data_IF_954021441131
#
_entry.id   IF_954021441131
#
_cell.length_a   1.000
_cell.length_b   1.000
_cell.length_c   1.000
_cell.angle_alpha   90.00
_cell.angle_beta   90.00
_cell.angle_gamma   90.00
#
_symmetry.space_group_name_H-M   'P 1'
#
loop_
_entity.id
_entity.type
_entity.pdbx_description
1 polymer ?
#
# COMPACT_ATOMS: atom_id res chain seq x y z
N UNK A 1 -16.51 17.06 -0.30
CA UNK A 1 -17.10 16.65 -1.48
C UNK A 1 -15.77 16.64 -1.97
N UNK A 2 -14.20 15.72 -1.81
CA UNK A 2 -13.46 15.60 -2.75
C UNK A 2 -13.54 14.05 -3.18
N UNK A 3 -14.47 13.73 -4.03
CA UNK A 3 -14.20 12.56 -4.93
C UNK A 3 -13.36 12.81 -6.27
N UNK A 4 -12.58 12.43 -6.58
CA UNK A 4 -11.27 11.80 -7.32
C UNK A 4 -10.10 12.19 -7.28
N UNK A 5 -9.24 10.87 -6.84
CA UNK A 5 -8.05 10.28 -6.87
C UNK A 5 -7.90 8.80 -7.11
N UNK A 6 -8.17 8.68 -8.48
CA UNK A 6 -8.26 7.20 -8.78
C UNK A 6 -7.03 6.45 -8.65
N UNK A 7 -7.14 5.72 -7.17
CA UNK A 7 -6.49 4.19 -6.84
C UNK A 7 -7.71 3.71 -7.87
N UNK A 8 -8.32 3.47 -9.15
CA UNK A 8 -9.42 2.79 -9.73
C UNK A 8 -8.62 1.17 -10.03
N UNK A 9 -9.22 0.30 -9.05
CA UNK A 9 -8.97 -0.81 -9.64
C UNK A 9 -9.69 -1.36 -10.95
N UNK A 10 -9.32 -2.31 -11.74
CA UNK A 10 -9.96 -2.75 -12.57
C UNK A 10 -11.00 -3.82 -12.37
N UNK A 11 -12.53 -3.81 -12.87
CA UNK A 11 -13.58 -4.48 -12.21
C UNK A 11 -13.17 -5.85 -13.09
N UNK A 12 -12.54 -5.83 -14.56
CA UNK A 12 -12.44 -7.44 -14.89
C UNK A 12 -11.25 -8.27 -14.21
N UNK A 13 -10.37 -7.51 -13.72
CA UNK A 13 -9.46 -7.59 -13.27
C UNK A 13 -10.06 -8.33 -11.77
N UNK A 14 -10.63 -8.15 -11.36
CA UNK A 14 -11.29 -7.92 -9.72
C UNK A 14 -12.18 -9.07 -9.90
N UNK A 15 -13.15 -9.32 -11.10
CA UNK A 15 -14.10 -10.94 -11.29
C UNK A 15 -13.03 -11.78 -11.61
N UNK A 16 -12.09 -11.58 -12.42
CA UNK A 16 -10.61 -12.85 -12.13
C UNK A 16 -10.09 -13.27 -11.40
N UNK A 17 -9.82 -12.46 -10.27
CA UNK A 17 -9.01 -12.88 -9.12
C UNK A 17 -10.62 -13.67 -8.25
N UNK A 18 -11.52 -12.95 -7.88
CA UNK A 18 -12.69 -13.53 -7.24
C UNK A 18 -13.18 -15.31 -8.37
N UNK A 19 -12.97 -15.20 -9.29
CA UNK A 19 -12.55 -16.84 -9.96
C UNK A 19 -11.78 -17.58 -10.18
N UNK A 20 -10.49 -16.91 -9.26
CA UNK A 20 -8.79 -17.84 -8.44
C UNK A 20 -8.63 -17.94 -10.17
N UNK A 21 -8.65 -16.74 -11.04
CA UNK A 21 -7.73 -16.41 -12.21
C UNK A 21 -6.59 -15.22 -11.99
N UNK A 22 -5.20 -15.97 -10.93
CA UNK A 22 -4.58 -14.50 -10.91
C UNK A 22 -3.83 -14.41 -11.40
N UNK A 23 -3.49 -12.86 -11.89
CA UNK A 23 -2.55 -12.55 -12.63
C UNK A 23 -1.47 -11.45 -12.20
N UNK A 24 0.19 -12.17 -11.55
CA UNK A 24 0.69 -11.17 -10.82
C UNK A 24 2.08 -10.71 -11.11
N UNK A 25 2.39 -10.13 -11.50
CA UNK A 25 3.41 -9.42 -12.28
C UNK A 25 3.91 -9.89 -13.42
N UNK A 26 3.03 -10.34 -14.20
CA UNK A 26 2.94 -10.80 -15.65
C UNK A 26 2.73 -12.60 -15.57
N UNK A 27 2.57 -13.42 -14.55
CA UNK A 27 2.69 -14.35 -14.75
C UNK A 27 1.28 -14.83 -14.34
N UNK A 28 0.60 -15.81 -15.56
CA UNK A 28 -0.72 -15.75 -14.83
C UNK A 28 -0.71 -17.64 -14.21
N UNK A 29 -1.45 -17.89 -12.99
CA UNK A 29 -1.82 -18.73 -12.24
C UNK A 29 -3.37 -19.15 -12.37
N UNK A 30 -3.91 -20.04 -13.12
CA UNK A 30 -5.17 -20.51 -12.69
C UNK A 30 -5.31 -21.51 -11.45
N UNK A 31 -5.88 -20.96 -10.19
CA UNK A 31 -6.34 -21.55 -8.89
C UNK A 31 -7.82 -21.61 -8.20
N UNK A 32 -8.58 -22.03 -9.11
CA UNK A 32 -9.99 -21.57 -8.65
C UNK A 32 -10.33 -22.46 -7.28
N UNK A 33 -11.13 -21.71 -6.47
CA UNK A 33 -11.21 -21.82 -5.08
C UNK A 33 -10.27 -21.65 -4.15
N UNK A 34 -8.91 -21.75 -4.36
CA UNK A 34 -7.75 -21.11 -3.54
C UNK A 34 -8.06 -19.93 -2.89
N UNK A 35 -7.30 -20.00 -1.85
CA UNK A 35 -6.80 -18.80 -0.93
C UNK A 35 -5.50 -18.01 -1.69
N UNK A 36 -5.75 -17.06 -1.79
CA UNK A 36 -4.50 -16.46 -2.22
C UNK A 36 -3.10 -16.73 -1.67
N UNK A 37 -3.30 -17.03 -0.29
CA UNK A 37 -2.16 -17.03 0.72
C UNK A 37 -1.70 -18.68 0.46
N UNK A 38 -2.59 -19.36 -0.19
CA UNK A 38 -2.15 -20.76 -0.49
C UNK A 38 -1.59 -21.20 -1.73
N UNK A 39 -1.10 -20.34 -2.43
CA UNK A 39 -0.56 -20.24 -3.67
C UNK A 39 0.90 -21.12 -4.16
N UNK A 40 1.68 -21.21 -4.72
CA UNK A 40 2.75 -21.51 -4.60
C UNK A 40 4.00 -21.08 -5.08
N UNK A 41 3.20 -19.49 -5.14
CA UNK A 41 4.38 -18.39 -5.43
C UNK A 41 5.07 -18.36 -6.65
N UNK A 42 5.03 -18.78 -7.56
CA UNK A 42 6.02 -19.37 -8.42
C UNK A 42 7.69 -18.66 -8.69
N UNK A 43 7.33 -17.07 -8.39
CA UNK A 43 8.36 -16.27 -8.34
C UNK A 43 8.73 -15.37 -7.13
N UNK A 44 9.55 -14.34 -7.29
CA UNK A 44 9.66 -13.54 -5.91
C UNK A 44 9.18 -12.03 -6.35
N UNK A 45 8.65 -12.04 -7.87
CA UNK A 45 8.08 -10.62 -8.16
C UNK A 45 6.35 -10.75 -7.97
N UNK A 46 6.06 -12.48 -8.31
CA UNK A 46 4.56 -12.72 -7.92
C UNK A 46 4.83 -12.79 -6.68
N UNK A 47 5.53 -13.37 -5.86
CA UNK A 47 5.06 -13.35 -4.20
C UNK A 47 4.93 -11.63 -3.62
N UNK A 48 6.15 -10.50 -4.33
CA UNK A 48 5.84 -9.31 -3.87
C UNK A 48 4.73 -8.32 -4.57
N UNK A 49 3.64 -8.78 -5.59
CA UNK A 49 2.83 -8.23 -6.07
C UNK A 49 1.85 -8.67 -5.28
N UNK A 50 1.55 -10.11 -4.55
CA UNK A 50 0.56 -10.66 -3.61
C UNK A 50 0.98 -10.18 -2.73
N UNK A 51 2.23 -9.50 -1.54
CA UNK A 51 2.18 -8.94 -0.26
C UNK A 51 2.23 -7.25 -0.88
N UNK A 52 1.94 -6.79 -1.77
CA UNK A 52 1.86 -5.67 -2.24
C UNK A 52 0.33 -5.10 -2.18
N UNK A 53 -0.42 -5.55 -1.99
CA UNK A 53 -1.85 -5.68 -1.67
C UNK A 53 -2.54 -4.61 -2.58
N UNK A 54 -2.12 -4.99 -4.12
CA UNK A 54 -2.70 -3.92 -5.18
C UNK A 54 -4.26 -5.01 -5.65
N UNK A 55 -3.94 -6.11 -5.60
CA UNK A 55 -5.58 -7.11 -5.93
C UNK A 55 -6.86 -6.00 -5.26
N UNK A 56 -6.53 -5.37 -4.13
CA UNK A 56 -7.53 -4.94 -3.12
C UNK A 56 -8.27 -3.91 -3.73
N UNK A 57 -7.61 -2.78 -4.78
CA UNK A 57 -8.13 -1.98 -5.65
C UNK A 57 -9.16 -2.63 -6.50
N UNK A 58 -9.06 -3.60 -7.07
CA UNK A 58 -9.35 -4.69 -8.38
C UNK A 58 -10.42 -5.30 -7.40
N UNK A 59 -10.75 -5.93 -6.53
CA UNK A 59 -11.90 -6.39 -5.43
C UNK A 59 -12.76 -5.16 -5.65
N UNK A 60 -12.08 -4.24 -4.81
CA UNK A 60 -12.83 -3.35 -4.21
C UNK A 60 -13.99 -2.55 -5.22
N UNK A 61 -13.11 -2.92 -6.96
CA UNK A 61 -13.58 -1.60 -8.20
C UNK A 61 -15.00 -3.07 -8.72
N UNK A 62 -14.97 -3.90 -8.00
CA UNK A 62 -16.04 -4.86 -8.43
C UNK A 62 -17.69 -4.32 -7.47
N UNK A 63 -17.53 -4.04 -6.13
CA UNK A 63 -18.36 -3.73 -5.57
C UNK A 63 -19.18 -4.53 -5.42
N UNK A 64 -19.35 -5.94 -4.52
CA UNK A 64 -20.01 -7.03 -4.69
C UNK A 64 -19.74 -7.64 -3.27
N UNK A 65 -20.74 -8.24 -2.51
CA UNK A 65 -21.00 -9.33 -1.40
C UNK A 65 -19.23 -10.22 -1.53
N UNK A 66 -19.09 -10.83 -2.86
CA UNK A 66 -18.31 -12.17 -2.70
C UNK A 66 -16.81 -11.70 -2.61
N UNK A 67 -16.70 -10.53 -3.55
CA UNK A 67 -15.31 -9.69 -3.86
C UNK A 67 -15.05 -8.81 -2.20
N UNK A 68 -15.78 -8.09 -1.43
CA UNK A 68 -15.82 -8.31 -0.29
C UNK A 68 -15.32 -8.70 0.85
N UNK A 69 -16.09 -10.01 0.89
CA UNK A 69 -15.98 -11.54 1.44
C UNK A 69 -14.50 -11.46 1.30
N UNK A 70 -13.90 -11.89 0.20
CA UNK A 70 -12.49 -12.19 -0.33
C UNK A 70 -11.66 -11.09 0.07
N UNK A 71 -11.95 -9.82 -0.19
CA UNK A 71 -10.92 -8.93 0.57
C UNK A 71 -10.55 -8.57 1.94
N UNK A 72 -11.85 -8.98 2.76
CA UNK A 72 -11.64 -8.93 4.76
C UNK A 72 -11.10 -10.18 5.02
N UNK A 73 -11.56 -11.45 4.23
CA UNK A 73 -10.80 -13.00 4.28
C UNK A 73 -9.10 -12.78 4.67
N UNK A 74 -8.86 -12.67 3.14
CA UNK A 74 -7.42 -12.75 2.68
C UNK A 74 -6.59 -11.51 3.63
N UNK A 75 -7.22 -10.39 3.80
CA UNK A 75 -6.63 -9.19 5.03
C UNK A 75 -6.10 -9.86 6.30
N UNK A 76 -7.37 -10.65 6.41
CA UNK A 76 -7.37 -11.01 7.97
C UNK A 76 -6.20 -12.36 7.67
N UNK A 77 -6.24 -13.22 6.76
CA UNK A 77 -5.46 -14.25 6.47
C UNK A 77 -3.82 -13.60 7.14
N UNK A 78 -3.84 -12.90 5.88
CA UNK A 78 -2.43 -12.05 6.11
C UNK A 78 -1.69 -11.74 7.18
N UNK A 79 -2.95 -11.29 8.10
CA UNK A 79 -2.44 -11.10 9.68
C UNK A 79 -1.94 -11.89 10.42
N UNK A 80 -3.35 -12.81 10.24
CA UNK A 80 -2.91 -14.49 11.01
C UNK A 80 -1.53 -14.50 10.80
N UNK A 81 -1.07 -14.86 9.27
CA UNK A 81 0.22 -15.93 8.81
C UNK A 81 1.91 -14.88 8.78
N UNK A 82 1.49 -13.70 8.69
CA UNK A 82 2.43 -12.27 8.54
C UNK A 82 1.99 -11.41 9.54
N UNK A 83 1.50 -11.22 10.29
CA UNK A 83 1.50 -10.30 11.00
C UNK A 83 2.24 -9.81 12.17
N UNK A 84 3.50 -10.66 12.50
CA UNK A 84 4.48 -10.93 13.72
C UNK A 84 5.93 -9.63 13.22
N UNK A 85 5.73 -9.35 11.77
CA UNK A 85 6.55 -8.53 11.63
C UNK A 85 7.87 -9.27 10.99
N UNK A 86 7.97 -10.27 10.23
CA UNK A 86 8.79 -11.10 10.03
C UNK A 86 8.70 -11.99 8.57
N UNK A 87 9.60 -12.06 8.07
CA UNK A 87 9.37 -12.79 6.21
C UNK A 87 8.83 -12.32 5.16
N UNK A 88 8.00 -13.19 4.34
CA UNK A 88 7.80 -12.48 3.31
C UNK A 88 6.72 -11.26 3.23
N UNK A 89 7.33 -10.62 2.48
CA UNK A 89 6.22 -9.34 2.37
C UNK A 89 6.97 -8.71 3.36
N UNK A 90 7.88 -8.55 4.10
CA UNK A 90 7.97 -7.65 5.08
C UNK A 90 9.65 -6.96 5.05
N UNK A 91 9.43 -6.10 3.32
CA UNK A 91 10.29 -5.48 2.34
C UNK A 91 10.04 -3.30 2.98
N UNK A 92 10.34 -2.47 3.46
CA UNK A 92 9.92 -1.41 3.57
C UNK A 92 8.92 -1.03 2.80
N UNK A 93 8.99 -1.19 0.98
CA UNK A 93 8.47 -0.56 -0.05
C UNK A 93 7.34 -1.55 -0.24
N UNK A 94 7.19 -2.96 -0.23
CA UNK A 94 5.82 -3.82 0.37
C UNK A 94 5.22 -3.42 1.33
N UNK A 95 5.43 -3.25 2.40
CA UNK A 95 4.66 -2.52 3.71
C UNK A 95 4.38 -0.98 3.46
N UNK A 96 5.45 -0.15 2.63
CA UNK A 96 4.45 0.75 2.61
C UNK A 96 3.28 0.65 1.44
N UNK A 97 3.41 0.08 0.53
CA UNK A 97 2.10 -0.43 -0.57
C UNK A 97 1.24 -0.58 0.00
N UNK A 98 0.91 -1.83 1.21
CA UNK A 98 0.26 -2.40 1.66
C UNK A 98 -0.84 -1.62 2.47
N UNK A 99 0.44 -0.76 3.69
CA UNK A 99 -0.65 0.66 4.48
C UNK A 99 -0.94 1.54 3.69
N UNK A 100 -0.48 1.77 2.50
CA UNK A 100 -1.55 3.10 1.51
C UNK A 100 -2.70 1.70 1.12
N UNK A 101 -2.81 1.08 0.56
CA UNK A 101 -4.24 0.39 0.21
C UNK A 101 -5.25 0.06 1.44
N UNK A 102 -4.36 -0.70 2.44
CA UNK A 102 -5.30 -1.07 3.90
C UNK A 102 -6.02 0.36 4.21
N UNK A 103 -5.43 1.41 4.54
CA UNK A 103 -6.01 2.48 4.30
C UNK A 103 -7.19 3.41 3.54
N UNK A 104 -6.77 3.38 2.77
CA UNK A 104 -7.39 3.55 1.49
C UNK A 104 -8.99 2.96 1.48
N UNK A 105 -9.16 1.34 1.69
CA UNK A 105 -10.02 0.53 1.79
C UNK A 105 -10.64 0.49 3.39
N UNK A 106 -9.79 1.00 4.27
CA UNK A 106 -10.27 0.90 5.56
C UNK A 106 -12.06 0.09 6.11
N UNK A 107 -12.71 1.64 5.46
CA UNK A 107 -14.06 1.23 5.98
C UNK A 107 -14.74 -0.15 4.99
N UNK A 108 -13.92 -0.16 4.34
CA UNK A 108 -14.49 -1.78 3.14
C UNK A 108 -13.88 -2.67 4.18
N UNK A 109 -12.72 -2.90 4.34
CA UNK A 109 -12.24 -3.79 5.10
C UNK A 109 -13.11 -4.20 6.89
N UNK A 110 -13.29 -2.76 7.42
CA UNK A 110 -14.03 -3.37 8.38
C UNK A 110 -15.26 -3.46 8.62
N UNK A 111 -16.01 -3.34 7.52
CA UNK A 111 -17.39 -2.96 7.50
C UNK A 111 -18.03 -4.31 7.84
N UNK A 112 -18.48 -4.31 8.87
CA UNK A 112 -19.71 -5.34 9.68
C UNK A 112 -18.56 -6.69 10.25
N UNK A 113 -17.31 -6.20 10.98
CA UNK A 113 -15.97 -6.80 11.06
C UNK A 113 -16.39 -6.78 12.45
N UNK A 114 -16.19 -8.14 13.13
CA UNK A 114 -16.28 -8.14 15.17
C UNK A 114 -14.99 -7.21 15.48
N UNK A 115 -15.53 -6.73 16.71
CA UNK A 115 -14.23 -6.07 17.42
C UNK A 115 -12.76 -6.61 17.55
N UNK A 116 -12.92 -7.87 18.04
CA UNK A 116 -11.84 -8.49 17.43
C UNK A 116 -10.61 -8.99 16.66
N UNK A 117 -11.86 -8.89 15.12
CA UNK A 117 -11.28 -8.89 13.64
C UNK A 117 -10.47 -6.95 13.80
N UNK A 118 -11.31 -6.31 14.48
CA UNK A 118 -10.47 -5.14 14.09
C UNK A 118 -9.66 -4.55 14.54
N UNK A 119 -9.66 -4.84 16.12
CA UNK A 119 -8.37 -4.50 16.73
C UNK A 119 -7.69 -5.16 16.20
N UNK A 120 -7.30 -6.29 15.45
CA UNK A 120 -6.28 -7.76 14.73
C UNK A 120 -5.30 -6.75 13.64
N UNK A 121 -6.69 -5.86 13.34
CA UNK A 121 -6.32 -4.69 11.84
C UNK A 121 -5.20 -3.41 12.47
N UNK A 122 -6.25 -3.19 13.61
CA UNK A 122 -5.59 -1.75 14.31
C UNK A 122 -3.89 -1.98 14.44
N UNK A 123 -4.14 -3.25 15.42
CA UNK A 123 -2.96 -3.99 15.82
C UNK A 123 -1.78 -3.84 14.83
N UNK A 124 -2.00 -4.71 13.68
CA UNK A 124 -0.79 -5.01 12.46
C UNK A 124 -0.65 -3.51 11.74
N UNK A 125 -1.78 -2.86 11.39
CA UNK A 125 -1.43 -1.55 11.36
C UNK A 125 -0.57 -1.04 11.77
N UNK A 126 -0.77 -0.63 12.96
CA UNK A 126 0.28 0.32 13.97
C UNK A 126 1.59 -0.92 13.69
N UNK A 127 1.78 -2.02 14.06
CA UNK A 127 3.33 -2.72 14.02
C UNK A 127 3.49 -2.49 12.46
N UNK A 128 2.95 -2.50 11.27
CA UNK A 128 3.56 -2.21 9.83
C UNK A 128 4.10 -0.10 10.05
N UNK A 129 3.44 0.37 10.52
CA UNK A 129 3.84 1.50 10.33
C UNK A 129 5.19 1.77 11.18
N UNK A 130 5.36 1.40 12.36
CA UNK A 130 6.22 1.23 14.01
C UNK A 130 7.48 0.53 12.77
N UNK A 131 7.48 -0.66 12.03
CA UNK A 131 8.54 -1.00 10.84
C UNK A 131 8.88 -0.31 9.98
N UNK A 132 8.14 0.66 9.62
CA UNK A 132 8.54 1.51 8.06
C UNK A 132 9.35 3.08 8.99
N UNK A 133 8.99 3.16 9.94
CA UNK A 133 9.48 4.29 10.53
C UNK A 133 11.07 3.91 11.30
N UNK A 134 11.46 2.60 11.49
CA UNK A 134 12.31 2.26 11.80
C UNK A 134 13.34 1.55 10.24
N UNK A 135 12.99 1.08 9.36
CA UNK A 135 13.15 0.32 8.17
C UNK A 135 13.53 1.33 6.94
N UNK A 136 12.52 1.95 6.70
CA UNK A 136 12.44 2.83 5.58
C UNK A 136 13.29 3.44 4.84
N UNK A 137 15.00 3.20 5.52
CA UNK A 137 15.82 3.85 4.81
C UNK A 137 16.81 2.73 4.06
N UNK A 138 16.48 1.24 4.56
CA UNK A 138 16.74 0.04 3.47
C UNK A 138 16.53 -0.20 2.33
N UNK A 139 15.22 0.21 2.19
CA UNK A 139 14.58 0.46 0.78
C UNK A 139 15.72 1.17 -0.28
N UNK A 140 15.89 0.66 -1.38
CA UNK A 140 16.64 1.02 -2.34
C UNK A 140 16.14 2.62 -2.43
N UNK A 141 16.99 3.37 -3.19
CA UNK A 141 16.56 4.86 -3.79
C UNK A 141 15.86 4.97 -4.60
N UNK A 142 14.95 5.70 -4.91
CA UNK A 142 13.87 6.23 -6.09
C UNK A 142 12.63 5.12 -5.58
N UNK A 143 11.84 4.73 -6.37
CA UNK A 143 10.28 4.63 -6.52
C UNK A 143 10.02 3.58 -4.90
N UNK A 144 11.21 2.37 -4.75
CA UNK A 144 10.84 1.58 -3.44
C UNK A 144 11.04 2.55 -2.38
N UNK A 145 11.95 3.44 -2.16
CA UNK A 145 11.73 4.29 -0.70
C UNK A 145 10.52 5.64 -0.69
N UNK A 146 10.19 5.75 -1.64
CA UNK A 146 8.60 6.88 -2.00
C UNK A 146 7.80 6.17 -1.68
N UNK A 147 8.01 4.51 -1.79
CA UNK A 147 6.38 3.53 -1.40
C UNK A 147 6.35 3.79 0.37
N UNK A 148 7.63 3.37 0.59
CA UNK A 148 8.15 3.01 2.09
C UNK A 148 7.98 4.84 3.00
N UNK A 149 7.80 5.78 2.00
CA UNK A 149 7.84 7.04 3.07
C UNK A 149 6.49 7.20 2.75
N UNK A 150 5.72 7.19 1.66
CA UNK A 150 4.51 7.62 2.27
C UNK A 150 3.45 6.53 2.14
N UNK A 151 3.87 5.48 2.44
CA UNK A 151 3.04 4.12 3.15
C UNK A 151 3.31 4.48 4.89
N UNK A 152 4.58 5.22 5.31
CA UNK A 152 4.98 5.74 6.78
C UNK A 152 4.24 7.04 6.71
N UNK A 153 4.00 8.03 6.18
CA UNK A 153 3.27 9.14 6.28
C UNK A 153 1.79 8.73 6.32
N UNK A 154 0.78 7.81 5.62
CA UNK A 154 -0.40 7.34 5.58
C UNK A 154 -0.50 6.66 6.87
N UNK A 155 0.37 5.99 7.23
CA UNK A 155 0.23 5.67 8.14
C UNK A 155 0.30 6.18 9.46
N UNK A 156 1.18 6.76 9.81
CA UNK A 156 1.22 7.87 11.11
C UNK A 156 -0.13 9.04 10.95
N UNK A 157 -0.56 9.42 10.16
CA UNK A 157 -1.88 9.94 9.65
C UNK A 157 -3.13 9.75 10.24
N UNK A 158 -3.17 8.27 10.12
CA UNK A 158 -4.45 7.27 10.45
C UNK A 158 -4.06 6.81 11.71
N UNK A 159 -3.37 6.95 12.56
CA UNK A 159 -2.63 6.58 14.43
C UNK A 159 -2.39 7.41 14.98
N UNK A 160 -3.41 7.24 16.08
CA UNK A 160 -2.99 8.96 16.97
C UNK A 160 -1.17 8.44 17.67
N UNK A 161 -0.63 9.65 17.94
CA UNK A 161 0.76 9.67 18.73
C UNK A 161 1.56 9.28 18.09
N UNK A 162 1.84 9.52 16.43
CA UNK A 162 2.66 9.29 15.48
C UNK A 162 2.96 10.17 14.44
N UNK A 163 2.82 11.76 15.26
CA UNK A 163 3.20 13.20 14.61
C UNK A 163 4.91 13.15 14.48
N UNK A 164 5.80 12.61 15.30
CA UNK A 164 6.73 12.72 14.91
C UNK A 164 7.42 12.08 14.15
N UNK A 165 6.94 10.61 13.81
CA UNK A 165 6.95 10.04 12.77
C UNK A 165 6.93 9.95 11.37
N UNK A 166 5.70 10.93 11.28
CA UNK A 166 4.94 11.80 10.08
C UNK A 166 5.76 13.02 9.68
N UNK A 167 6.46 13.36 10.38
CA UNK A 167 7.26 14.87 10.40
C UNK A 167 8.24 14.68 9.82
N UNK A 168 9.27 13.51 10.19
CA UNK A 168 10.89 12.98 9.66
C UNK A 168 10.51 12.57 8.83
N UNK A 169 8.82 11.83 8.54
CA UNK A 169 8.65 10.65 6.79
C UNK A 169 8.96 11.94 5.82
N UNK A 170 7.74 12.83 6.18
CA UNK A 170 8.06 14.01 5.29
C UNK A 170 9.34 14.67 4.69
N UNK A 171 9.58 14.68 5.92
CA UNK A 171 11.15 15.94 5.20
C UNK A 171 12.29 15.05 4.68
N UNK A 172 11.89 13.42 4.79
CA UNK A 172 13.01 12.30 3.93
C UNK A 172 12.55 11.97 3.16
N UNK A 173 11.05 12.34 2.57
CA UNK A 173 10.47 12.46 1.53
C UNK A 173 10.70 13.59 0.40
N UNK A 174 10.60 14.85 1.22
CA UNK A 174 11.16 16.07 0.47
C UNK A 174 12.73 15.76 0.08
N UNK A 175 13.41 15.21 1.38
CA UNK A 175 15.00 14.68 0.45
C UNK A 175 14.92 13.68 -0.96
N UNK A 176 14.11 13.33 -0.66
CA UNK A 176 14.18 12.02 -1.95
C UNK A 176 13.67 12.61 -2.84
N UNK A 177 12.58 13.58 -3.15
CA UNK A 177 12.47 14.24 -4.46
C UNK A 177 14.06 14.79 -5.30
N UNK A 178 14.06 15.47 -4.22
CA UNK A 178 15.41 16.45 -4.87
C UNK A 178 16.72 15.37 -5.25
N UNK A 179 16.58 14.24 -4.45
CA UNK A 179 17.78 13.02 -5.10
C UNK A 179 17.26 11.98 -6.65
N UNK A 180 15.78 12.54 -6.71
CA UNK A 180 15.61 11.24 -7.70
C UNK A 180 15.07 12.29 -9.02
N UNK A 181 14.50 13.83 -9.11
CA UNK A 181 13.80 14.11 -9.71
C UNK A 181 14.83 15.57 -10.35
N UNK A 182 14.92 15.63 -10.79
CA UNK A 182 15.99 16.71 -11.43
C UNK A 182 14.92 17.71 -11.68
N UNK A 183 16.12 19.02 -12.06
CA UNK A 183 15.07 20.30 -11.97
C UNK A 183 14.09 20.31 -13.75
N UNK A 184 14.11 19.52 -14.22
CA UNK A 184 12.99 19.71 -15.47
C UNK A 184 11.90 18.13 -15.06
N UNK A 185 12.10 18.07 -14.00
CA UNK A 185 11.22 16.57 -13.56
C UNK A 185 11.25 15.35 -13.84
N UNK A 186 12.49 15.26 -15.00
CA UNK A 186 13.10 13.86 -14.88
C UNK A 186 13.77 13.07 -13.99
N UNK A 187 13.50 11.67 -14.30
CA UNK A 187 14.09 10.65 -12.98
C UNK A 187 14.95 9.73 -14.13
N UNK A 188 16.38 9.17 -12.94
CA UNK A 188 17.20 8.48 -13.57
C UNK A 188 16.93 7.03 -14.40
N UNK A 189 15.68 6.44 -13.76
CA UNK A 189 15.24 5.34 -14.72
C UNK A 189 14.56 5.91 -16.25
N UNK A 190 14.30 7.08 -16.59
CA UNK A 190 13.89 7.94 -17.76
C UNK A 190 12.09 6.76 -17.84
N UNK A 191 12.26 6.13 -17.12
CA UNK A 191 10.67 5.14 -16.92
C UNK A 191 9.29 6.39 -16.83
N UNK A 192 8.34 6.26 -17.56
CA UNK A 192 7.54 7.31 -17.49
C UNK A 192 6.30 6.91 -16.25
N UNK A 193 6.33 5.44 -16.19
CA UNK A 193 5.29 4.37 -15.25
C UNK A 193 5.89 5.07 -13.56
N UNK A 194 7.23 5.02 -13.84
CA UNK A 194 7.59 4.75 -12.63
C UNK A 194 7.44 6.08 -12.07
N UNK A 195 7.81 7.40 -13.01
CA UNK A 195 7.71 8.70 -12.77
C UNK A 195 6.32 9.21 -11.62
N UNK A 196 5.36 8.47 -12.81
CA UNK A 196 3.59 8.59 -12.37
C UNK A 196 3.19 7.70 -11.49
N UNK A 197 3.78 6.72 -11.19
CA UNK A 197 4.05 6.34 -9.74
C UNK A 197 4.33 6.86 -8.16
N UNK A 198 5.31 7.69 -8.57
CA UNK A 198 6.21 8.53 -7.56
C UNK A 198 5.18 9.73 -7.54
N UNK A 199 4.59 10.30 -8.50
CA UNK A 199 3.90 11.45 -8.27
C UNK A 199 2.15 10.95 -7.60
N UNK A 200 1.73 10.02 -8.08
CA UNK A 200 0.56 9.39 -6.98
C UNK A 200 0.95 9.63 -5.83
N UNK A 201 2.05 8.91 -5.21
CA UNK A 201 2.71 8.74 -3.92
C UNK A 201 2.90 10.34 -2.78
N UNK A 202 3.25 10.90 -4.39
CA UNK A 202 3.19 12.26 -3.69
C UNK A 202 2.06 12.95 -3.27
N UNK A 203 1.18 12.98 -4.31
CA UNK A 203 0.18 13.79 -4.07
C UNK A 203 -0.86 12.80 -2.82
N UNK A 204 -0.79 11.84 -2.66
CA UNK A 204 -1.35 10.91 -1.32
C UNK A 204 -0.41 11.77 -0.30
N UNK A 205 0.74 11.62 0.19
CA UNK A 205 1.53 11.87 1.20
C UNK A 205 0.96 13.64 1.32
N UNK A 206 1.10 14.38 0.33
CA UNK A 206 0.40 15.74 0.24
C UNK A 206 -1.25 15.65 1.29
N UNK A 207 -2.11 14.77 0.78
CA UNK A 207 -3.15 14.83 1.76
C UNK A 207 -3.64 14.35 2.31
N UNK A 208 -2.39 13.08 2.82
CA UNK A 208 -2.54 12.75 4.30
C UNK A 208 -1.95 14.34 5.83
N UNK A 209 -1.00 14.87 4.47
CA UNK A 209 -0.46 15.67 5.69
C UNK A 209 -1.50 17.01 5.95
N UNK A 210 -1.80 17.50 4.95
CA UNK A 210 -3.20 18.43 4.78
C UNK A 210 -4.48 17.75 6.32
N UNK A 211 -5.00 16.48 6.07
CA UNK A 211 -5.88 16.42 6.78
C UNK A 211 -5.44 15.90 8.10
N UNK A 212 -4.18 16.00 8.46
CA UNK A 212 -3.14 15.78 9.70
C UNK A 212 -2.99 17.11 9.87
N UNK A 213 -4.06 18.29 9.00
CA UNK A 213 -3.46 19.65 10.05
C UNK A 213 -1.88 20.51 9.90
N UNK A 214 -1.29 19.91 8.65
CA UNK A 214 0.46 19.83 8.80
C UNK A 214 0.08 20.45 7.05
N UNK A 215 0.81 21.71 6.75
CA UNK A 215 1.44 21.56 5.28
C UNK A 215 2.01 20.87 4.49
N UNK A 216 1.98 20.45 3.33
CA UNK A 216 2.92 19.64 2.76
C UNK A 216 4.47 20.89 1.99
N UNK A 217 5.43 19.94 2.86
CA UNK A 217 6.36 20.48 1.90
C UNK A 217 6.51 20.63 0.63
N UNK A 218 7.24 22.08 0.46
CA UNK A 218 7.28 22.61 -1.04
C UNK A 218 7.73 21.47 -2.30
N UNK A 219 8.29 20.32 -1.96
CA UNK A 219 8.95 18.91 -2.91
C UNK A 219 7.39 18.19 -3.12
N UNK A 220 6.86 18.32 -2.28
CA UNK A 220 5.07 17.24 -2.42
C UNK A 220 4.37 18.14 -3.49
N UNK A 221 4.33 19.18 -4.07
CA UNK A 221 3.50 20.30 -4.63
C UNK A 221 4.18 20.41 -6.23
N UNK A 222 4.61 19.38 -6.38
CA UNK A 222 5.26 19.34 -8.01
C UNK A 222 3.74 19.28 -8.55
#
# INVERSE_FOLDING_TARGET
>A
MMSDTRVTGSVERGRRLAAGDFLFAGLHLPAPGQDIWDLPMPSAGFEAAVHGFEWLDDLTAVCDLHTNRLAQNWTHDWIRRFGLGSGSGWTPELTGRRVLRWINHADQLLAGQGRAKSNAFRRSLSAQTVFLSRRWKTAPPGLPRFEALAGLIQGSAALSGMDSHMRRASRALARECRSCIDGQGAIVSRNPEELLEMFFLLNWAAAALQLAGRPPEDAHRA
#
